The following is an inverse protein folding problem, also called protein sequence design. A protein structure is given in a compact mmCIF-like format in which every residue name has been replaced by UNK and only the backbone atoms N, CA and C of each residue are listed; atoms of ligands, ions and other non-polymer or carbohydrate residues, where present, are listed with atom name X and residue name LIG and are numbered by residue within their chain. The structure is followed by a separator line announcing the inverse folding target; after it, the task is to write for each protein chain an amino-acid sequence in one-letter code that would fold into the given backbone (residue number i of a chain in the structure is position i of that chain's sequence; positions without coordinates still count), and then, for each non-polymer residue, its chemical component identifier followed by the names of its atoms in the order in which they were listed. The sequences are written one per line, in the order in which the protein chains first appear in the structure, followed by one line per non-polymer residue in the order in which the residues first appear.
data_IF_767335362379
#
_entry.id   IF_767335362379
#
_cell.length_a   1.000
_cell.length_b   1.000
_cell.length_c   1.000
_cell.angle_alpha   90.00
_cell.angle_beta   90.00
_cell.angle_gamma   90.00
#
_symmetry.space_group_name_H-M   'P 1'
#
loop_
_entity.id
_entity.type
_entity.pdbx_description
1 polymer ?
#
# COMPACT_ATOMS: atom_id res chain seq x y z
N UNK A 1 62.64 20.26 22.76
CA UNK A 1 62.01 21.13 22.05
C UNK A 1 61.26 20.43 20.74
N UNK A 2 60.02 20.75 20.41
CA UNK A 2 59.03 20.53 21.16
C UNK A 2 57.57 19.52 19.96
N UNK A 3 56.82 19.11 20.97
CA UNK A 3 55.56 19.24 21.11
C UNK A 3 54.74 19.18 20.22
N UNK A 4 53.31 18.06 20.76
CA UNK A 4 52.22 17.79 20.55
C UNK A 4 52.39 16.31 19.37
N UNK A 5 51.14 15.29 19.31
CA UNK A 5 49.50 16.02 19.86
C UNK A 5 49.05 14.45 20.04
N UNK A 6 48.20 14.07 21.14
CA UNK A 6 47.12 12.86 21.10
C UNK A 6 46.08 12.37 19.95
N UNK A 7 46.18 11.76 18.92
CA UNK A 7 45.32 11.28 18.23
C UNK A 7 44.42 9.06 18.17
N UNK A 8 44.42 9.06 19.86
CA UNK A 8 43.88 7.78 20.09
C UNK A 8 42.70 7.68 21.11
N UNK A 9 41.70 9.21 20.87
CA UNK A 9 40.18 8.76 21.12
C UNK A 9 39.02 9.63 20.79
N UNK A 10 39.44 9.35 19.34
CA UNK A 10 38.60 10.12 18.20
C UNK A 10 37.91 8.86 17.69
N UNK A 11 37.90 7.35 17.82
CA UNK A 11 37.58 6.60 16.92
C UNK A 11 36.33 5.31 17.57
N UNK A 12 36.05 5.26 18.90
CA UNK A 12 35.47 4.71 19.99
C UNK A 12 33.88 5.70 19.87
N UNK A 13 33.87 6.62 19.27
CA UNK A 13 32.55 7.39 19.41
C UNK A 13 31.59 7.17 18.36
N UNK A 14 31.48 6.72 17.33
CA UNK A 14 30.82 6.49 15.81
C UNK A 14 30.11 5.44 15.45
N UNK A 15 30.10 4.69 16.06
CA UNK A 15 29.75 3.12 15.83
C UNK A 15 28.29 2.88 16.73
N UNK A 16 27.53 3.99 16.82
CA UNK A 16 26.11 3.26 17.83
C UNK A 16 24.85 4.60 17.46
N UNK A 17 25.26 4.82 16.24
CA UNK A 17 23.88 5.69 15.35
C UNK A 17 23.08 4.69 14.15
N UNK A 18 23.32 3.34 14.15
CA UNK A 18 22.26 2.44 13.46
C UNK A 18 21.68 1.92 14.70
N UNK A 19 20.61 3.03 15.26
CA UNK A 19 19.52 2.58 15.52
C UNK A 19 18.71 2.08 14.46
N UNK A 20 18.19 0.64 14.54
CA UNK A 20 17.28 0.19 13.57
C UNK A 20 16.50 0.76 12.99
N UNK A 21 16.40 1.77 12.15
CA UNK A 21 15.18 2.06 10.92
C UNK A 21 14.73 -0.15 10.60
N UNK A 22 13.80 -0.14 11.59
CA UNK A 22 13.20 -1.37 10.61
C UNK A 22 12.53 -1.15 9.48
N UNK A 23 13.52 -1.03 8.33
CA UNK A 23 12.92 -1.05 7.19
C UNK A 23 11.97 -1.61 7.29
N UNK A 24 10.96 -1.62 6.83
CA UNK A 24 9.78 -1.95 6.54
C UNK A 24 9.76 -3.03 5.40
N UNK A 25 9.12 -4.04 5.42
CA UNK A 25 9.48 -4.79 3.93
C UNK A 25 9.21 -3.69 2.96
N UNK A 26 9.89 -4.18 1.90
CA UNK A 26 10.50 -3.15 1.02
C UNK A 26 9.55 -3.60 -0.57
N UNK A 27 8.55 -3.55 -0.73
CA UNK A 27 7.65 -3.62 -1.44
C UNK A 27 8.05 -2.77 -2.92
N UNK A 28 9.12 -2.14 -3.36
CA UNK A 28 9.29 -1.38 -4.53
C UNK A 28 9.14 -1.73 -5.41
N UNK A 29 9.32 -3.55 -6.25
CA UNK A 29 9.17 -4.39 -7.03
C UNK A 29 7.46 -4.18 -7.98
N UNK A 30 6.69 -4.38 -6.42
CA UNK A 30 5.48 -4.50 -6.53
C UNK A 30 5.04 -3.33 -7.18
N UNK A 31 5.32 -1.73 -6.99
CA UNK A 31 5.29 -0.43 -6.97
C UNK A 31 5.69 -0.17 -8.20
N UNK A 32 6.28 -0.95 -9.20
CA UNK A 32 6.88 0.06 -10.48
C UNK A 32 5.80 0.28 -11.73
N UNK A 33 4.31 -0.80 -11.53
CA UNK A 33 3.82 -0.44 -12.32
C UNK A 33 2.43 -0.15 -11.99
N UNK A 34 1.51 0.57 -12.65
CA UNK A 34 0.52 0.74 -11.93
C UNK A 34 -0.57 -0.58 -11.96
N UNK A 35 -0.67 -1.74 -12.56
CA UNK A 35 -0.71 -3.01 -12.85
C UNK A 35 -0.52 -3.29 -11.86
N UNK A 36 0.70 -3.74 -10.73
CA UNK A 36 1.18 -4.71 -10.18
C UNK A 36 0.89 -4.19 -8.82
N UNK A 37 1.29 -2.17 -8.46
CA UNK A 37 0.24 -1.76 -7.50
C UNK A 37 -0.73 -2.35 -7.03
N UNK A 38 -1.76 -1.70 -8.09
CA UNK A 38 -2.89 -2.00 -7.68
C UNK A 38 -3.51 -4.17 -7.35
N UNK A 39 -2.86 -4.62 -7.97
CA UNK A 39 -2.93 -6.22 -7.66
C UNK A 39 -2.06 -6.62 -6.22
N UNK A 40 -1.31 -6.16 -5.86
CA UNK A 40 -1.18 -6.08 -4.59
C UNK A 40 -1.90 -5.47 -3.67
N UNK A 41 -2.13 -4.23 -3.69
CA UNK A 41 -3.21 -3.23 -2.71
C UNK A 41 -4.52 -4.76 -2.58
N UNK A 42 -5.57 -4.96 -3.71
CA UNK A 42 -6.25 -5.62 -3.30
C UNK A 42 -6.27 -7.11 -2.73
N UNK A 43 -4.94 -7.81 -3.65
CA UNK A 43 -4.58 -8.62 -2.71
C UNK A 43 -4.63 -8.76 -1.15
N UNK A 44 -3.73 -7.90 -0.77
CA UNK A 44 -3.32 -7.45 0.96
C UNK A 44 -5.11 -7.17 1.86
N UNK A 45 -5.95 -6.33 1.05
CA UNK A 45 -7.10 -5.77 1.41
C UNK A 45 -7.74 -7.48 1.17
N UNK A 46 -7.85 -8.03 0.50
CA UNK A 46 -8.78 -9.21 0.09
C UNK A 46 -8.14 -10.53 1.71
N UNK A 47 -6.96 -10.49 1.77
CA UNK A 47 -6.51 -11.26 2.70
C UNK A 47 -6.05 -10.61 4.38
N UNK A 48 -6.63 -9.64 4.52
CA UNK A 48 -7.12 -8.44 5.85
C UNK A 48 -5.40 -7.91 6.71
N UNK A 49 -4.60 -7.86 5.03
CA UNK A 49 -3.35 -7.11 5.68
C UNK A 49 -3.03 -6.00 5.33
N UNK A 50 -3.95 -5.37 6.25
CA UNK A 50 -4.06 -3.57 5.99
C UNK A 50 -3.12 -2.98 6.12
N UNK A 51 -1.82 -3.51 6.93
CA UNK A 51 -0.32 -2.75 6.94
C UNK A 51 0.31 -2.85 5.95
N UNK A 52 0.13 -4.44 5.17
CA UNK A 52 0.74 -4.39 3.28
C UNK A 52 -0.05 -3.35 2.39
N UNK A 53 -1.56 -3.44 2.56
CA UNK A 53 -2.18 -2.56 2.05
C UNK A 53 -2.01 -1.27 2.25
N UNK A 54 -1.75 -0.75 3.19
CA UNK A 54 -1.15 0.81 3.28
C UNK A 54 0.26 1.35 2.76
N UNK A 55 0.99 0.54 2.74
CA UNK A 55 1.96 0.76 1.88
C UNK A 55 1.77 0.58 0.19
N UNK A 56 0.84 0.58 -0.05
CA UNK A 56 0.36 0.51 -1.58
C UNK A 56 -0.65 1.96 -1.65
N UNK A 57 -1.16 2.50 -0.57
CA UNK A 57 -1.89 3.68 -1.04
C UNK A 57 -1.62 4.66 -0.61
N UNK A 58 -2.02 5.60 -1.29
CA UNK A 58 -1.65 7.07 -1.36
C UNK A 58 -1.91 7.60 0.14
N UNK A 59 -0.94 8.64 1.11
CA UNK A 59 -1.24 9.04 2.16
C UNK A 59 -2.28 9.52 2.50
N UNK A 60 -2.95 10.49 1.45
CA UNK A 60 -4.42 10.74 2.01
C UNK A 60 -6.00 10.24 1.45
N UNK A 61 -5.22 9.08 1.55
CA UNK A 61 -6.89 7.78 1.20
C UNK A 61 -6.48 6.55 2.58
N UNK A 62 -5.39 6.74 2.88
CA UNK A 62 -5.40 5.77 3.89
C UNK A 62 -6.56 5.47 5.15
N UNK A 63 -7.25 6.85 4.90
CA UNK A 63 -8.30 6.62 6.10
C UNK A 63 -9.50 5.96 5.70
N UNK A 64 -9.46 5.83 4.47
CA UNK A 64 -10.92 5.17 4.12
C UNK A 64 -10.45 3.75 4.33
N UNK A 65 -8.81 3.64 3.80
CA UNK A 65 -8.86 2.00 3.92
C UNK A 65 -9.30 1.48 5.31
N UNK A 66 -8.34 2.51 6.83
CA UNK A 66 -9.01 2.54 7.75
C UNK A 66 -10.36 1.91 8.38
N UNK A 67 -10.85 3.18 7.62
CA UNK A 67 -12.18 2.65 7.74
C UNK A 67 -13.47 1.30 7.50
N UNK A 68 -12.70 0.88 6.25
CA UNK A 68 -13.11 -0.32 5.60
C UNK A 68 -12.84 -1.61 6.88
N UNK A 69 -11.14 -1.31 6.98
CA UNK A 69 -10.91 -2.29 7.92
C UNK A 69 -11.52 -2.38 9.20
N UNK A 70 -11.85 -0.92 9.78
CA UNK A 70 -13.00 -0.79 11.01
C UNK A 70 -14.28 -1.82 10.61
N UNK A 71 -14.43 -1.44 9.72
CA UNK A 71 -16.34 -1.91 8.90
C UNK A 71 -16.14 -3.45 9.66
N UNK A 72 -14.71 -4.11 8.31
CA UNK A 72 -14.58 -5.40 8.19
C UNK A 72 -14.82 -6.05 9.96
N UNK A 73 -13.62 -5.62 10.56
CA UNK A 73 -13.79 -6.35 11.83
C UNK A 73 -14.80 -5.95 12.95
N UNK A 74 -15.92 -5.23 12.90
CA UNK A 74 -17.09 -4.60 12.81
C UNK A 74 -18.15 -5.91 12.49
N UNK A 75 -17.68 -6.53 11.44
CA UNK A 75 -18.63 -7.26 10.52
C UNK A 75 -18.04 -8.89 10.75
N UNK A 76 -17.17 -8.85 11.83
CA UNK A 76 -17.02 -10.09 11.86
C UNK A 76 -17.34 -10.95 13.02
N UNK A 77 -18.26 -10.29 13.47
CA UNK A 77 -19.23 -11.61 14.24
C UNK A 77 -20.45 -11.88 13.53
N UNK A 78 -20.76 -11.59 11.81
CA UNK A 78 -21.73 -11.76 11.06
C UNK A 78 -20.96 -12.35 9.89
N UNK A 79 -20.53 -13.78 9.70
CA UNK A 79 -19.86 -14.05 8.70
C UNK A 79 -20.31 -14.13 7.39
N UNK A 80 -21.87 -13.51 7.07
CA UNK A 80 -22.23 -13.12 5.76
C UNK A 80 -21.90 -12.07 5.62
N UNK A 81 -22.27 -11.30 6.56
CA UNK A 81 -21.98 -9.68 6.20
C UNK A 81 -20.28 -9.14 5.96
N UNK A 82 -19.27 -10.13 6.65
CA UNK A 82 -18.13 -10.18 6.36
C UNK A 82 -17.88 -10.29 5.01
N UNK A 83 -18.43 -11.75 4.68
CA UNK A 83 -18.22 -11.85 3.41
C UNK A 83 -18.59 -11.28 2.24
N UNK A 84 -19.64 -10.26 2.38
CA UNK A 84 -20.38 -9.46 1.57
C UNK A 84 -19.46 -8.51 1.25
N UNK A 85 -18.55 -8.02 2.29
CA UNK A 85 -18.10 -7.04 2.02
C UNK A 85 -16.53 -7.41 1.57
N UNK A 86 -15.86 -8.46 1.76
CA UNK A 86 -14.90 -8.67 1.23
C UNK A 86 -15.20 -9.12 -0.40
N UNK A 87 -16.19 -9.82 -0.60
CA UNK A 87 -16.84 -9.56 -2.08
C UNK A 87 -16.56 -8.68 -3.04
N UNK A 88 -16.47 -7.17 -2.42
CA UNK A 88 -16.64 -6.14 -3.15
C UNK A 88 -15.03 -5.66 -3.07
N UNK A 89 -14.18 -6.13 -2.71
CA UNK A 89 -12.76 -6.18 -2.92
C UNK A 89 -11.92 -7.33 -3.62
N UNK A 90 -12.51 -8.57 -3.86
CA UNK A 90 -11.54 -9.54 -4.34
C UNK A 90 -11.91 -9.36 -6.18
N UNK A 91 -11.23 -9.28 -6.41
CA UNK A 91 -11.34 -8.82 -7.76
C UNK A 91 -10.29 -10.39 -8.52
N UNK A 92 -11.13 -10.41 -10.16
CA UNK A 92 -10.18 -11.05 -11.17
C UNK A 92 -9.05 -9.74 -11.29
N UNK A 93 -7.96 -10.30 -11.85
CA UNK A 93 -6.97 -9.49 -12.30
C UNK A 93 -7.00 -9.97 -14.07
N UNK A 94 -7.80 -10.56 -14.31
CA UNK A 94 -7.24 -10.91 -15.85
C UNK A 94 -7.99 -10.17 -17.00
N UNK A 95 -8.28 -9.22 -16.38
CA UNK A 95 -9.01 -7.98 -17.03
C UNK A 95 -8.67 -6.92 -16.29
N UNK A 96 -7.48 -6.22 -15.56
CA UNK A 96 -6.95 -5.05 -15.48
C UNK A 96 -6.26 -4.29 -16.64
N UNK A 97 -6.70 -3.21 -16.94
CA UNK A 97 -6.45 -2.02 -17.95
C UNK A 97 -5.94 -0.80 -17.16
N UNK A 98 -4.76 -0.20 -17.80
CA UNK A 98 -4.86 1.26 -17.00
C UNK A 98 -4.08 1.80 -17.94
N UNK A 99 -4.80 2.88 -18.35
CA UNK A 99 -4.82 3.78 -18.96
C UNK A 99 -4.30 5.61 -18.36
N UNK A 100 -3.58 6.15 -19.14
CA UNK A 100 -3.01 7.21 -18.49
C UNK A 100 -4.35 7.99 -18.80
N UNK A 101 -4.70 9.17 -17.93
CA UNK A 101 -5.77 10.62 -18.08
C UNK A 101 -5.51 11.46 -17.15
N UNK A 102 -4.97 12.84 -17.65
CA UNK A 102 -4.95 13.69 -17.42
C UNK A 102 -4.05 13.99 -16.34
N UNK A 103 -3.09 13.34 -16.41
CA UNK A 103 -1.65 13.21 -15.63
C UNK A 103 -1.43 12.11 -13.95
N UNK A 104 -2.69 11.65 -13.91
CA UNK A 104 -3.38 10.41 -13.49
C UNK A 104 -3.08 9.00 -14.24
N UNK A 105 -2.98 7.90 -13.54
CA UNK A 105 -3.38 6.56 -14.34
C UNK A 105 -4.67 6.14 -13.72
N UNK A 106 -5.10 5.99 -14.55
CA UNK A 106 -6.90 5.21 -14.37
C UNK A 106 -6.53 4.15 -14.81
N UNK A 107 -7.09 3.20 -14.00
CA UNK A 107 -7.41 1.77 -13.92
C UNK A 107 -9.04 1.04 -14.02
N UNK A 108 -9.50 0.40 -15.12
CA UNK A 108 -10.22 -0.48 -14.98
C UNK A 108 -9.99 -1.93 -14.68
N UNK A 109 -10.47 -2.24 -13.52
CA UNK A 109 -10.21 -3.48 -12.82
C UNK A 109 -11.81 -3.81 -13.14
N UNK A 110 -11.91 -5.15 -13.85
CA UNK A 110 -13.05 -5.87 -14.09
C UNK A 110 -12.85 -7.11 -13.30
N UNK A 111 -13.52 -7.97 -12.97
CA UNK A 111 -14.50 -7.79 -12.49
C UNK A 111 -14.54 -8.42 -10.63
N UNK A 112 -15.38 -7.46 -9.40
CA UNK A 112 -15.34 -8.47 -8.21
C UNK A 112 -16.43 -9.45 -8.54
N UNK A 113 -16.39 -10.08 -7.32
CA UNK A 113 -17.24 -11.45 -7.51
C UNK A 113 -18.96 -10.65 -7.82
N UNK A 114 -19.16 -9.77 -7.84
CA UNK A 114 -20.62 -9.03 -7.69
C UNK A 114 -20.59 -8.65 -9.71
N UNK A 115 -19.73 -9.13 -10.02
CA UNK A 115 -19.33 -8.48 -11.33
C UNK A 115 -19.19 -7.02 -11.73
N UNK A 116 -19.00 -5.98 -11.50
CA UNK A 116 -18.98 -4.91 -11.04
C UNK A 116 -17.44 -4.80 -11.11
N UNK A 117 -17.58 -3.86 -12.68
CA UNK A 117 -16.30 -2.85 -12.78
C UNK A 117 -16.40 -1.70 -12.17
N UNK A 118 -14.82 -1.59 -11.88
CA UNK A 118 -14.28 -0.65 -11.05
C UNK A 118 -13.64 0.38 -11.69
N UNK A 119 -13.00 1.86 -12.00
CA UNK A 119 -12.58 2.84 -12.49
C UNK A 119 -11.26 3.07 -10.93
N UNK A 120 -10.31 3.11 -10.74
CA UNK A 120 -9.34 2.94 -9.75
C UNK A 120 -7.72 4.12 -9.96
N UNK A 121 -8.30 4.78 -9.41
CA UNK A 121 -7.33 6.32 -9.56
C UNK A 121 -5.72 5.87 -9.45
N UNK A 122 -4.74 6.17 -9.68
CA UNK A 122 -3.20 5.68 -9.38
C UNK A 122 -2.77 7.40 -9.23
N UNK A 123 -1.86 7.05 -8.73
CA UNK A 123 -0.63 7.84 -8.41
C UNK A 123 0.74 7.64 -8.86
N UNK A 124 1.98 8.22 -8.81
CA UNK A 124 3.16 8.23 -8.47
C UNK A 124 3.72 9.29 -8.09
N UNK A 125 3.95 8.52 -7.00
CA UNK A 125 5.23 8.92 -5.97
C UNK A 125 6.25 8.57 -6.15
N UNK A 126 7.66 9.42 -5.93
CA UNK A 126 9.31 9.42 -6.06
C UNK A 126 9.26 8.03 -6.63
N UNK A 127 8.61 7.55 -7.98
CA UNK A 127 9.11 6.22 -8.57
C UNK A 127 7.98 5.19 -8.03
N UNK A 128 7.46 5.27 -6.84
CA UNK A 128 6.19 4.22 -6.82
C UNK A 128 4.68 4.20 -7.26
N UNK A 129 4.17 3.71 -7.50
CA UNK A 129 3.17 3.31 -7.86
C UNK A 129 2.13 3.40 -6.72
N UNK A 130 1.10 4.13 -6.40
CA UNK A 130 -0.02 4.22 -5.28
C UNK A 130 -1.38 4.35 -5.83
N UNK A 131 -2.03 3.79 -5.17
CA UNK A 131 -3.64 3.61 -5.34
C UNK A 131 -4.34 4.39 -4.80
N UNK A 132 -5.09 5.68 -4.85
CA UNK A 132 -5.93 6.68 -4.67
C UNK A 132 -7.35 5.72 -3.91
N UNK A 133 -7.23 5.41 -3.11
CA UNK A 133 -8.34 4.53 -2.75
C UNK A 133 -9.71 5.36 -2.25
N UNK A 134 -10.66 4.25 -3.23
CA UNK A 134 -12.03 5.43 -2.88
C UNK A 134 -12.47 3.55 -2.46
N UNK A 135 -12.69 3.97 -1.29
CA UNK A 135 -13.54 2.37 -0.71
C UNK A 135 -14.92 2.62 0.01
N UNK A 136 -15.35 4.16 -0.05
CA UNK A 136 -16.86 4.47 0.39
C UNK A 136 -17.77 4.29 -0.43
N UNK A 137 -17.82 3.46 -1.22
CA UNK A 137 -18.69 2.82 -1.83
C UNK A 137 -19.36 1.90 -1.49
N UNK A 138 -18.64 1.47 -0.89
CA UNK A 138 -19.11 -0.13 -0.55
C UNK A 138 -19.71 -0.56 0.82
#
# INVERSE_FOLDING_TARGET
MPNWTPILLFILGLSLLTACQEEGPDYSQEQQTPQAAIKAFYTAVAAEDFAKAEAFCEPSSQQQLRYFATELQFKSAKPAQKEALLDKVRFDFSQLDCQEKDGSTSCQLCCNTNQEAVDIEMVQREGKWLVVANLDNY
#
